data_IF_032025762433
#
_entry.id   IF_032025762433
#
_cell.length_a   1.000
_cell.length_b   1.000
_cell.length_c   1.000
_cell.angle_alpha   90.00
_cell.angle_beta   90.00
_cell.angle_gamma   90.00
#
_symmetry.space_group_name_H-M   'P 1'
#
loop_
_entity.id
_entity.type
_entity.pdbx_description
1 polymer ?
#
# COMPACT_ATOMS: atom_id res chain seq x y z
N UNK A 1 5.19 5.05 -31.47
CA UNK A 1 5.97 5.13 -29.17
C UNK A 1 5.45 6.02 -28.56
N UNK A 2 4.61 5.67 -28.07
CA UNK A 2 4.01 6.71 -26.41
C UNK A 2 5.39 7.17 -25.70
N UNK A 3 5.13 8.40 -25.32
CA UNK A 3 6.21 8.89 -24.54
C UNK A 3 7.29 8.19 -23.24
N UNK A 4 6.30 7.19 -22.50
CA UNK A 4 6.85 6.88 -21.69
C UNK A 4 7.35 5.26 -21.92
N UNK A 5 7.64 4.97 -23.60
CA UNK A 5 8.57 4.10 -23.54
C UNK A 5 10.23 4.32 -23.74
N UNK A 6 9.56 6.08 -23.79
CA UNK A 6 11.58 6.63 -23.85
C UNK A 6 12.03 6.77 -22.57
N UNK A 7 11.17 6.33 -21.67
CA UNK A 7 11.21 6.10 -20.08
C UNK A 7 12.27 4.51 -20.02
N UNK A 8 11.90 4.07 -20.92
CA UNK A 8 12.68 2.05 -21.02
C UNK A 8 13.76 2.54 -21.56
N UNK A 9 14.97 1.16 -20.82
CA UNK A 9 16.07 1.11 -21.82
C UNK A 9 16.07 0.18 -22.65
N UNK A 10 17.46 0.01 -23.37
CA UNK A 10 17.31 -1.72 -24.38
C UNK A 10 18.04 -3.20 -23.47
N UNK A 11 18.15 -2.77 -21.94
CA UNK A 11 18.72 -3.47 -20.85
C UNK A 11 17.07 -4.78 -20.76
N UNK A 12 17.50 -5.94 -20.93
CA UNK A 12 16.57 -7.10 -20.51
C UNK A 12 16.37 -6.82 -19.12
N UNK A 13 15.57 -7.81 -18.10
CA UNK A 13 15.57 -7.90 -16.72
C UNK A 13 15.20 -9.14 -15.96
N UNK A 14 16.27 -9.40 -16.34
CA UNK A 14 16.07 -11.00 -16.17
C UNK A 14 15.32 -11.90 -14.68
N UNK A 15 15.55 -11.59 -13.85
CA UNK A 15 14.93 -11.34 -12.56
C UNK A 15 13.53 -10.57 -12.52
N UNK A 16 13.15 -10.07 -12.84
CA UNK A 16 11.62 -9.63 -13.54
C UNK A 16 10.79 -9.88 -14.73
N UNK A 17 11.34 -10.85 -14.89
CA UNK A 17 10.54 -12.01 -16.31
C UNK A 17 11.20 -11.21 -17.52
N UNK A 18 10.56 -11.26 -18.55
CA UNK A 18 10.67 -10.85 -20.00
C UNK A 18 10.13 -9.60 -20.26
N UNK A 19 11.08 -8.60 -20.76
CA UNK A 19 10.60 -7.62 -21.02
C UNK A 19 12.06 -6.50 -20.82
N UNK A 20 11.88 -5.26 -21.44
CA UNK A 20 12.91 -4.06 -21.38
C UNK A 20 13.16 -3.56 -20.03
N UNK A 21 13.69 -2.88 -19.23
CA UNK A 21 13.82 -2.36 -17.67
C UNK A 21 13.53 -1.08 -18.24
N UNK A 22 12.21 -0.21 -17.78
CA UNK A 22 12.52 0.84 -17.39
C UNK A 22 12.60 1.35 -16.43
N UNK A 23 12.24 1.00 -15.05
CA UNK A 23 12.84 1.16 -13.66
C UNK A 23 12.95 -0.12 -12.83
N UNK A 24 13.66 0.08 -12.02
CA UNK A 24 13.57 -1.15 -10.69
C UNK A 24 14.24 0.04 -9.48
N UNK A 25 13.62 -0.19 -8.52
CA UNK A 25 13.58 0.80 -7.38
C UNK A 25 14.97 0.36 -6.08
N UNK A 26 15.34 -0.84 -6.51
CA UNK A 26 15.98 -1.72 -5.96
C UNK A 26 14.81 -2.74 -4.61
N UNK A 27 13.95 -2.59 -4.54
CA UNK A 27 12.73 -3.31 -3.55
C UNK A 27 13.14 -4.74 -3.68
N UNK A 28 13.49 -5.33 -3.06
CA UNK A 28 13.61 -7.06 -3.27
C UNK A 28 12.28 -7.65 -2.64
N UNK A 29 11.59 -8.71 -3.05
CA UNK A 29 10.77 -9.42 -2.31
C UNK A 29 11.60 -10.85 -1.67
N UNK A 30 11.01 -11.51 -0.42
CA UNK A 30 11.13 -11.75 0.94
C UNK A 30 12.43 -10.84 1.49
N UNK A 31 12.74 -9.72 1.44
CA UNK A 31 13.43 -8.85 2.42
C UNK A 31 13.48 -7.48 2.40
N UNK A 32 12.55 -6.90 1.41
CA UNK A 32 11.78 -5.62 1.75
C UNK A 32 10.14 -5.67 2.00
N UNK A 33 9.58 -6.77 1.95
CA UNK A 33 8.07 -7.09 1.98
C UNK A 33 7.74 -7.61 3.88
N UNK A 34 6.41 -7.47 4.26
CA UNK A 34 6.68 -8.28 5.34
C UNK A 34 6.46 -9.49 4.80
N UNK A 35 6.83 -10.46 5.91
CA UNK A 35 6.46 -11.84 5.75
C UNK A 35 5.29 -12.69 6.17
N UNK A 36 4.12 -11.61 6.05
CA UNK A 36 2.82 -11.94 6.66
C UNK A 36 1.82 -11.45 6.20
N UNK A 37 0.63 -12.39 5.95
CA UNK A 37 -0.07 -11.62 4.55
C UNK A 37 -1.33 -10.62 5.80
N UNK A 38 -1.91 -9.96 4.96
CA UNK A 38 -2.58 -9.10 5.14
C UNK A 38 -3.99 -9.81 6.11
N UNK A 39 -4.69 -8.85 6.46
CA UNK A 39 -5.72 -9.28 7.61
C UNK A 39 -6.63 -8.34 7.95
N UNK A 40 -7.62 -9.19 8.46
CA UNK A 40 -9.36 -8.24 8.43
C UNK A 40 -9.50 -7.85 10.02
N UNK A 41 -10.42 -8.54 10.57
CA UNK A 41 -10.89 -8.27 12.10
C UNK A 41 -9.55 -8.91 13.01
N UNK A 42 -9.72 -7.97 14.03
CA UNK A 42 -8.83 -8.34 15.19
C UNK A 42 -9.24 -8.23 15.99
N UNK A 43 -9.22 -9.29 17.66
CA UNK A 43 -9.58 -9.25 18.57
C UNK A 43 -8.39 -7.99 19.48
N UNK A 44 -7.49 -7.96 18.98
CA UNK A 44 -6.47 -7.34 19.80
C UNK A 44 -6.58 -5.80 19.56
N UNK A 45 -6.32 -4.97 20.67
CA UNK A 45 -6.91 -3.31 20.65
C UNK A 45 -5.44 -2.80 20.07
N UNK A 46 -4.49 -2.70 19.98
CA UNK A 46 -3.64 -2.31 19.00
C UNK A 46 -3.19 -2.82 17.92
N UNK A 47 -4.00 -3.64 17.43
CA UNK A 47 -4.37 -4.40 15.96
C UNK A 47 -5.55 -3.42 15.21
N UNK A 48 -6.33 -2.39 16.20
CA UNK A 48 -7.36 -1.72 15.62
C UNK A 48 -7.41 -0.49 15.84
N UNK A 49 -7.74 0.71 14.82
CA UNK A 49 -8.33 2.17 14.99
C UNK A 49 -8.63 2.03 16.44
N UNK A 50 -7.72 2.87 17.23
CA UNK A 50 -7.70 3.61 18.56
C UNK A 50 -7.99 5.03 19.08
N UNK A 51 -8.48 5.73 20.22
CA UNK A 51 -8.33 7.02 20.33
C UNK A 51 -7.33 7.78 19.76
N UNK A 52 -6.39 6.69 20.32
CA UNK A 52 -4.51 7.64 20.68
C UNK A 52 -4.42 7.51 18.75
N UNK A 53 -4.93 6.64 18.08
CA UNK A 53 -4.36 6.84 16.70
C UNK A 53 -4.85 8.03 15.80
N UNK A 54 -6.63 8.03 16.53
CA UNK A 54 -7.29 9.83 16.24
C UNK A 54 -6.53 10.69 16.83
N UNK A 55 -6.05 10.63 18.10
CA UNK A 55 -5.22 11.88 18.35
C UNK A 55 -3.94 12.15 17.61
N UNK A 56 -3.26 11.32 17.29
CA UNK A 56 -2.02 11.34 16.21
C UNK A 56 -2.31 11.77 14.97
N UNK A 57 -3.33 11.34 14.31
CA UNK A 57 -3.84 11.82 13.19
C UNK A 57 -4.58 13.47 12.96
N UNK A 58 -5.24 13.72 14.30
CA UNK A 58 -6.10 14.73 14.22
C UNK A 58 -5.66 15.76 15.24
N UNK A 59 -4.73 15.57 16.53
CA UNK A 59 -4.49 15.83 17.27
C UNK A 59 -5.52 16.15 18.86
N UNK A 60 -5.19 16.43 19.78
CA UNK A 60 -6.08 15.79 21.18
C UNK A 60 -7.73 16.79 21.27
N UNK A 61 -7.65 17.87 20.49
CA UNK A 61 -8.62 19.35 20.73
C UNK A 61 -9.38 19.01 19.68
N UNK A 62 -9.21 17.98 18.97
CA UNK A 62 -10.16 17.70 17.84
C UNK A 62 -11.02 16.39 17.90
N UNK A 63 -10.18 15.64 18.68
CA UNK A 63 -10.66 14.21 19.05
C UNK A 63 -11.72 14.01 20.36
N UNK A 64 -11.44 14.91 21.48
CA UNK A 64 -11.66 15.07 22.78
C UNK A 64 -12.24 16.76 22.93
N UNK A 65 -13.63 15.93 24.07
CA UNK A 65 -14.12 17.50 24.51
C UNK A 65 -12.64 18.26 25.28
N UNK A 66 -13.26 19.46 25.20
CA UNK A 66 -12.99 20.71 25.76
C UNK A 66 -12.13 20.25 26.95
N UNK A 67 -10.92 20.01 28.03
CA UNK A 67 -10.71 19.85 29.02
C UNK A 67 -8.85 19.36 29.34
N UNK A 68 -8.66 19.10 30.19
CA UNK A 68 -7.04 19.14 31.02
C UNK A 68 -6.71 18.04 29.98
N UNK A 69 -5.41 18.40 29.27
CA UNK A 69 -4.69 17.69 28.15
C UNK A 69 -4.41 16.02 28.79
N UNK A 70 -4.66 15.66 29.80
CA UNK A 70 -4.23 14.26 30.60
C UNK A 70 -5.22 13.90 30.51
N UNK A 71 -6.49 13.86 30.29
CA UNK A 71 -7.89 13.44 29.54
C UNK A 71 -8.24 13.53 28.77
N UNK A 72 -9.13 11.81 27.97
CA UNK A 72 -9.75 12.21 26.98
C UNK A 72 -11.33 11.95 27.30
N UNK A 73 -12.51 12.66 27.35
CA UNK A 73 -13.56 12.86 27.38
C UNK A 73 -14.03 12.33 25.68
N UNK A 74 -14.16 11.66 24.91
CA UNK A 74 -14.32 11.85 23.30
C UNK A 74 -15.62 12.37 22.99
N UNK A 75 -15.36 12.85 21.85
CA UNK A 75 -16.51 13.20 21.01
C UNK A 75 -17.66 12.04 20.99
N UNK A 76 -18.71 12.84 20.79
CA UNK A 76 -19.63 11.15 19.74
C UNK A 76 -19.54 11.57 18.66
N UNK A 77 -18.97 12.64 18.10
CA UNK A 77 -18.39 12.27 16.28
C UNK A 77 -17.46 11.45 16.62
N UNK A 78 -16.18 11.33 17.53
CA UNK A 78 -15.00 10.67 17.36
C UNK A 78 -15.99 9.40 17.58
N UNK A 79 -16.91 8.83 18.52
CA UNK A 79 -16.96 7.42 18.63
C UNK A 79 -17.85 7.23 16.97
N UNK A 80 -18.48 7.24 16.63
CA UNK A 80 -18.90 7.66 14.94
C UNK A 80 -18.17 7.17 14.01
N UNK A 81 -17.10 7.90 14.50
CA UNK A 81 -15.76 7.68 13.47
C UNK A 81 -15.07 6.33 13.92
N UNK A 82 -15.02 6.18 14.89
CA UNK A 82 -14.17 5.41 15.82
C UNK A 82 -14.70 3.54 14.78
N UNK A 83 -15.77 3.61 15.23
CA UNK A 83 -16.70 2.60 14.97
C UNK A 83 -16.85 2.55 13.52
N UNK A 84 -17.05 3.37 12.42
CA UNK A 84 -16.85 3.49 10.87
C UNK A 84 -15.28 3.02 10.30
N UNK A 85 -14.88 3.28 11.06
CA UNK A 85 -12.93 3.38 10.35
C UNK A 85 -12.92 2.01 11.05
N UNK A 86 -13.15 1.03 12.27
CA UNK A 86 -12.65 -0.10 12.39
C UNK A 86 -13.51 -1.27 11.67
N UNK A 87 -15.27 -0.30 11.26
CA UNK A 87 -15.91 -1.77 10.41
C UNK A 87 -15.23 -1.61 9.00
N UNK A 88 -14.40 -0.22 8.26
CA UNK A 88 -13.42 -0.47 7.19
C UNK A 88 -12.30 -1.59 7.33
N UNK A 89 -11.82 -0.83 8.79
CA UNK A 89 -10.58 -1.91 8.84
C UNK A 89 -10.52 -3.49 8.84
N UNK A 90 -11.61 -3.90 9.00
CA UNK A 90 -12.35 -5.19 9.09
C UNK A 90 -11.99 -6.05 7.78
N UNK A 91 -11.90 -5.14 6.54
CA UNK A 91 -11.91 -5.77 5.43
C UNK A 91 -10.37 -5.90 5.13
N UNK A 92 -9.51 -5.61 5.66
CA UNK A 92 -7.93 -5.52 5.16
C UNK A 92 -7.36 -4.38 5.51
N UNK A 93 -5.66 -4.42 5.96
CA UNK A 93 -5.04 -3.81 6.48
C UNK A 93 -3.64 -3.22 4.97
N UNK A 94 -4.57 -3.41 4.04
CA UNK A 94 -3.48 -3.43 2.81
C UNK A 94 -3.02 -2.38 2.16
N UNK A 95 -3.32 -0.78 2.52
CA UNK A 95 -2.93 0.19 2.80
C UNK A 95 -2.16 0.72 4.21
N UNK A 96 -2.21 0.16 4.70
CA UNK A 96 -1.33 0.08 5.93
C UNK A 96 0.15 -0.36 5.19
N UNK A 97 0.02 -1.59 5.41
CA UNK A 97 1.32 -2.67 5.10
C UNK A 97 1.80 -2.29 3.65
N UNK A 98 1.31 -1.50 2.51
CA UNK A 98 2.12 -1.40 1.45
C UNK A 98 1.99 0.53 1.77
N UNK A 99 1.74 1.26 2.45
CA UNK A 99 2.36 2.16 2.52
C UNK A 99 3.95 1.89 3.77
N UNK A 100 3.89 1.23 4.42
CA UNK A 100 4.81 1.11 5.80
C UNK A 100 5.95 -0.01 5.06
N UNK A 101 5.66 -0.64 3.66
CA UNK A 101 6.60 -1.25 3.18
C UNK A 101 7.78 -0.43 2.18
N UNK A 102 7.23 0.44 1.93
CA UNK A 102 7.78 1.86 0.88
C UNK A 102 8.33 2.59 2.11
N UNK A 103 8.09 3.19 3.28
CA UNK A 103 8.42 3.28 3.88
C UNK A 103 9.83 3.32 4.50
N UNK A 104 9.58 1.72 5.09
CA UNK A 104 11.07 1.06 5.27
C UNK A 104 11.69 1.03 4.14
N UNK A 105 11.68 0.60 3.09
CA UNK A 105 12.47 0.79 2.00
C UNK A 105 13.01 1.89 1.78
N UNK A 106 12.53 3.45 1.78
CA UNK A 106 13.06 4.70 1.77
C UNK A 106 13.68 5.02 3.03
N UNK A 107 13.58 3.85 3.89
CA UNK A 107 14.34 4.64 4.77
C UNK A 107 13.97 5.72 6.16
N UNK A 108 12.78 5.53 5.77
CA UNK A 108 11.67 6.55 6.70
C UNK A 108 11.36 6.25 7.97
N UNK A 109 11.21 4.87 7.85
CA UNK A 109 11.18 3.77 8.99
C UNK A 109 12.27 2.65 9.26
N UNK A 110 12.86 1.96 10.35
CA UNK A 110 13.89 1.40 10.65
C UNK A 110 12.74 0.20 11.18
N UNK A 111 13.14 -0.94 10.85
CA UNK A 111 12.61 -2.57 11.30
C UNK A 111 12.63 -2.88 12.49
N UNK A 112 14.13 -2.62 12.44
CA UNK A 112 14.98 -2.44 14.55
C UNK A 112 14.17 -1.55 15.45
N UNK A 113 13.02 -0.62 14.74
CA UNK A 113 12.20 0.18 15.47
C UNK A 113 10.73 -0.91 16.51
N UNK A 114 10.77 -2.35 15.84
CA UNK A 114 9.73 -3.09 16.33
C UNK A 114 10.39 -4.07 16.15
N UNK A 115 11.44 -4.41 15.97
CA UNK A 115 11.91 -5.96 16.87
C UNK A 115 13.69 -5.59 16.62
N UNK A 116 14.28 -5.56 17.81
CA UNK A 116 16.08 -4.83 17.86
C UNK A 116 16.65 -5.88 16.91
N UNK A 117 15.92 -6.98 16.48
CA UNK A 117 16.85 -7.98 15.63
C UNK A 117 16.61 -8.09 14.40
N UNK A 118 15.88 -7.51 13.96
CA UNK A 118 15.07 -6.93 12.22
C UNK A 118 15.61 -6.46 12.06
N UNK A 119 16.31 -7.39 10.61
CA UNK A 119 17.92 -6.47 9.75
C UNK A 119 16.72 -6.15 8.33
N UNK A 120 15.81 -6.65 8.34
CA UNK A 120 14.61 -6.87 7.18
C UNK A 120 12.87 -6.75 7.63
N UNK A 121 12.50 -6.04 6.63
CA UNK A 121 10.89 -6.01 6.94
C UNK A 121 10.53 -7.47 6.88
N UNK A 122 11.47 -8.58 6.26
CA UNK A 122 10.47 -9.58 6.55
C UNK A 122 10.65 -10.24 7.76
N UNK A 123 11.85 -9.89 9.28
CA UNK A 123 11.74 -10.17 9.50
C UNK A 123 10.82 -9.92 10.95
N UNK A 124 10.28 -9.10 10.61
CA UNK A 124 8.76 -8.57 11.21
C UNK A 124 7.75 -9.13 11.28
N UNK A 125 7.03 -10.21 12.58
CA UNK A 125 5.84 -10.84 12.46
C UNK A 125 4.96 -9.77 13.02
N UNK A 126 4.10 -10.64 12.46
CA UNK A 126 2.47 -10.01 13.60
C UNK A 126 2.14 -10.53 15.30
N UNK A 127 1.78 -9.77 15.49
CA UNK A 127 1.20 -9.30 17.31
C UNK A 127 2.42 -8.91 17.97
N UNK A 128 3.53 -7.95 17.25
CA UNK A 128 3.90 -7.03 17.59
C UNK A 128 2.93 -6.10 17.87
N UNK A 129 2.71 -5.20 19.37
CA UNK A 129 1.49 -4.56 19.48
C UNK A 129 2.14 -2.49 18.68
N UNK A 130 3.55 -2.60 18.44
CA UNK A 130 3.87 -1.31 18.28
C UNK A 130 3.64 -1.19 16.69
N UNK A 131 4.13 -2.38 16.19
CA UNK A 131 4.00 -2.72 14.57
C UNK A 131 2.46 -2.80 14.26
N UNK A 132 1.57 -3.72 14.79
CA UNK A 132 0.57 -3.64 14.09
C UNK A 132 -0.12 -2.04 14.44
N UNK A 133 -0.05 -1.57 15.31
CA UNK A 133 -0.70 -0.37 15.56
C UNK A 133 -0.01 0.78 14.38
N UNK A 134 1.27 0.78 14.21
CA UNK A 134 1.61 0.90 13.00
C UNK A 134 1.71 1.13 11.92
N UNK A 135 1.20 -0.28 11.34
CA UNK A 135 0.12 -0.59 10.50
C UNK A 135 -0.68 0.34 10.18
N UNK A 136 -2.16 0.00 11.76
CA UNK A 136 -3.15 0.27 11.41
C UNK A 136 -3.30 2.31 11.05
N UNK A 137 -2.06 2.89 11.87
CA UNK A 137 -2.10 4.48 11.80
C UNK A 137 -1.66 4.92 10.12
N UNK A 138 -0.79 4.14 9.77
CA UNK A 138 -1.16 4.08 8.11
C UNK A 138 -1.46 3.66 7.34
N UNK A 139 -2.77 2.39 7.47
CA UNK A 139 -3.60 2.43 7.31
C UNK A 139 -5.12 3.35 7.33
N UNK A 140 -5.06 4.04 8.18
CA UNK A 140 -6.14 5.13 8.82
C UNK A 140 -5.18 6.19 7.88
N UNK A 141 -4.59 6.70 7.37
CA UNK A 141 -3.74 8.08 6.73
C UNK A 141 -4.84 8.19 5.27
N UNK A 142 -5.17 6.97 5.18
CA UNK A 142 -6.06 6.96 3.79
C UNK A 142 -7.44 7.65 3.52
N UNK A 143 -7.53 7.84 4.68
CA UNK A 143 -9.14 8.96 4.86
C UNK A 143 -8.72 9.88 5.29
N UNK A 144 -7.59 10.55 5.27
CA UNK A 144 -6.69 12.27 5.38
C UNK A 144 -7.36 12.66 4.09
N UNK A 145 -7.91 13.77 4.01
CA UNK A 145 -8.56 14.76 2.95
C UNK A 145 -7.53 14.91 1.59
N UNK A 146 -6.11 14.89 2.30
CA UNK A 146 -5.19 15.14 1.64
C UNK A 146 -4.81 13.84 0.83
N UNK A 147 -4.86 12.57 1.54
CA UNK A 147 -4.44 11.67 0.45
C UNK A 147 -5.37 10.92 -0.51
N UNK A 148 -6.64 11.17 0.32
CA UNK A 148 -7.84 10.79 -0.54
C UNK A 148 -8.24 11.50 -1.62
N UNK A 149 -7.83 13.25 -1.58
CA UNK A 149 -8.16 13.61 -3.28
C UNK A 149 -7.13 13.56 -3.93
N UNK A 150 -5.89 13.02 -3.52
CA UNK A 150 -4.77 12.88 -4.17
C UNK A 150 -5.00 11.48 -4.82
N UNK A 151 -5.71 10.45 -4.40
CA UNK A 151 -6.38 9.20 -4.55
C UNK A 151 -7.16 9.55 -5.69
N UNK A 152 -8.39 10.58 -5.62
CA UNK A 152 -9.33 10.70 -6.31
C UNK A 152 -8.77 11.37 -7.48
N UNK A 153 -7.88 12.19 -7.51
CA UNK A 153 -6.89 12.77 -8.92
C UNK A 153 -6.63 11.72 -9.84
N UNK A 154 -5.82 10.56 -9.07
CA UNK A 154 -5.14 9.88 -9.80
C UNK A 154 -6.17 8.98 -10.31
N UNK A 155 -7.04 9.01 -9.85
CA UNK A 155 -8.18 7.44 -10.69
C UNK A 155 -8.95 8.39 -11.51
N UNK A 156 -8.68 9.80 -11.83
CA UNK A 156 -8.97 10.21 -13.40
C UNK A 156 -7.61 9.98 -14.50
N UNK A 157 -6.69 9.60 -14.36
CA UNK A 157 -6.05 8.90 -15.17
C UNK A 157 -5.55 8.26 -16.13
N UNK A 158 -5.68 8.10 -16.84
CA UNK A 158 -5.35 6.65 -17.76
C UNK A 158 -4.28 5.95 -17.15
N UNK A 159 -4.44 4.24 -17.57
CA UNK A 159 -3.35 3.72 -16.88
C UNK A 159 -1.73 3.88 -17.45
N UNK A 160 -1.92 4.22 -18.70
CA UNK A 160 -0.79 4.94 -19.21
C UNK A 160 0.06 5.45 -18.56
N UNK A 161 -1.37 7.19 -18.15
CA UNK A 161 -0.43 7.86 -17.58
C UNK A 161 0.23 7.00 -16.37
N UNK A 162 -0.51 6.84 -15.30
CA UNK A 162 0.15 6.01 -14.18
C UNK A 162 0.93 5.36 -13.91
N UNK A 163 1.22 4.33 -15.07
CA UNK A 163 2.82 4.32 -15.44
C UNK A 163 4.06 4.82 -16.07
N UNK A 164 3.17 6.24 -16.18
CA UNK A 164 4.38 7.53 -16.42
C UNK A 164 4.96 7.74 -15.32
N UNK A 165 4.10 8.45 -14.25
CA UNK A 165 3.99 9.14 -13.09
C UNK A 165 4.72 7.76 -12.39
N UNK A 166 4.53 7.10 -12.15
CA UNK A 166 5.19 5.76 -11.49
C UNK A 166 6.57 5.42 -11.88
N UNK A 167 7.29 5.59 -12.95
CA UNK A 167 7.97 5.33 -13.51
C UNK A 167 8.95 6.22 -12.81
N UNK A 168 8.75 7.94 -12.91
CA UNK A 168 9.23 8.89 -12.60
C UNK A 168 9.16 9.28 -10.91
N UNK A 169 8.55 8.88 -10.65
CA UNK A 169 8.53 8.96 -9.00
C UNK A 169 9.26 8.01 -8.27
N UNK A 170 9.37 6.70 -8.86
CA UNK A 170 10.39 5.82 -8.59
C UNK A 170 11.75 6.01 -8.65
N UNK A 171 12.19 6.51 -10.05
CA UNK A 171 13.25 7.18 -10.23
C UNK A 171 13.78 8.28 -9.23
N UNK A 172 12.78 8.99 -8.78
CA UNK A 172 13.06 10.38 -8.06
C UNK A 172 12.49 9.81 -6.60
N UNK A 173 13.16 8.38 -5.82
CA UNK A 173 12.60 8.12 -4.86
C UNK A 173 11.20 8.53 -3.86
N UNK A 174 10.31 8.40 -4.65
CA UNK A 174 8.89 9.34 -4.01
C UNK A 174 8.58 8.08 -3.70
N UNK A 175 7.83 7.68 -2.34
CA UNK A 175 6.78 6.57 -1.88
C UNK A 175 5.50 6.90 -2.71
N UNK A 176 5.44 5.37 -3.22
CA UNK A 176 4.08 4.87 -3.89
C UNK A 176 3.71 3.74 -3.10
N UNK A 177 2.03 3.77 -3.55
CA UNK A 177 1.09 2.79 -3.09
C UNK A 177 0.49 2.47 -4.71
N UNK A 178 0.24 1.51 -5.44
CA UNK A 178 -0.66 1.56 -6.05
C UNK A 178 -2.06 1.15 -6.21
N UNK A 179 -3.58 2.04 -5.86
CA UNK A 179 -4.68 1.78 -5.76
C UNK A 179 -5.28 0.69 -6.93
N UNK A 180 -6.00 -0.65 -6.45
CA UNK A 180 -6.15 -1.57 -7.24
C UNK A 180 -8.18 -1.30 -7.06
N UNK A 181 -8.67 -1.01 -8.00
CA UNK A 181 -9.97 -1.54 -7.95
C UNK A 181 -10.95 -1.87 -8.79
N UNK A 182 -12.06 -3.05 -8.40
CA UNK A 182 -12.73 -3.87 -9.50
C UNK A 182 -14.04 -3.81 -8.60
N UNK A 183 -14.70 -3.22 -9.07
CA UNK A 183 -16.89 -2.97 -8.46
C UNK A 183 -16.35 -2.39 -7.33
N UNK A 184 -17.33 -2.49 -5.90
CA UNK A 184 -16.52 -2.46 -4.73
C UNK A 184 -15.56 -2.99 -4.15
N UNK A 185 -14.72 -3.91 -4.51
CA UNK A 185 -13.84 -4.43 -3.99
C UNK A 185 -12.11 -3.35 -4.17
N UNK A 186 -11.74 -3.04 -3.26
CA UNK A 186 -10.58 -2.33 -3.37
C UNK A 186 -9.28 -3.24 -2.44
N UNK A 187 -8.08 -2.96 -3.40
CA UNK A 187 -6.68 -3.03 -2.75
C UNK A 187 -5.47 -2.26 -2.91
N UNK A 188 -4.50 -2.71 -2.24
CA UNK A 188 -3.54 -1.88 -1.99
C UNK A 188 -2.15 -2.54 -1.95
N UNK A 189 -0.78 -1.97 -3.16
CA UNK A 189 0.00 -3.17 -3.30
C UNK A 189 0.92 -1.90 -3.42
N UNK A 190 2.61 -2.95 -3.44
CA UNK A 190 4.04 -1.17 -3.04
C UNK A 190 4.06 -1.70 -4.73
N UNK A 191 4.27 -0.82 -5.78
CA UNK A 191 5.04 -0.89 -6.41
C UNK A 191 6.62 -0.65 -6.28
N UNK A 192 7.47 -1.62 -7.17
CA UNK A 192 8.64 -1.26 -7.09
C UNK A 192 9.74 -1.30 -8.38
N UNK A 193 9.05 -2.03 -9.54
CA UNK A 193 9.46 -1.78 -10.67
C UNK A 193 8.76 -2.11 -11.66
N UNK A 194 8.74 -1.55 -13.14
CA UNK A 194 8.38 -1.37 -14.21
C UNK A 194 8.95 -2.07 -15.23
N UNK A 195 8.74 -2.55 -16.47
CA UNK A 195 9.03 -3.03 -17.39
C UNK A 195 8.54 -3.36 -18.68
N UNK A 196 8.77 -3.22 -19.85
CA UNK A 196 8.29 -2.95 -21.29
C UNK A 196 8.40 -4.44 -21.98
N UNK A 197 7.09 -4.93 -22.26
CA UNK A 197 7.76 -6.32 -22.57
C UNK A 197 6.63 -6.28 -24.41
N UNK A 198 7.08 -5.83 -24.91
CA UNK A 198 6.50 -5.76 -26.60
C UNK A 198 5.59 -4.35 -26.84
N UNK A 199 4.18 -4.28 -25.92
CA UNK A 199 3.71 -3.47 -26.02
C UNK A 199 3.00 -2.73 -24.50
N UNK A 200 2.91 -4.24 -23.73
CA UNK A 200 2.78 -4.05 -22.77
C UNK A 200 3.97 -3.08 -21.86
N UNK A 201 3.20 -2.58 -20.52
CA UNK A 201 3.94 -1.71 -19.39
C UNK A 201 3.70 -2.79 -18.21
N UNK A 202 4.91 -3.86 -17.67
CA UNK A 202 4.09 -4.64 -16.36
C UNK A 202 4.90 -3.72 -14.78
N UNK A 203 4.11 -3.65 -14.19
CA UNK A 203 4.26 -2.97 -12.74
C UNK A 203 4.30 -4.31 -11.82
N UNK A 204 5.88 -3.86 -11.44
CA UNK A 204 5.97 -5.19 -10.41
C UNK A 204 5.60 -4.98 -9.14
N UNK A 205 4.91 -5.55 -8.22
CA UNK A 205 4.41 -5.44 -6.69
C UNK A 205 4.47 -6.45 -5.75
N UNK A 206 4.61 -5.63 -4.82
CA UNK A 206 4.53 -6.47 -3.27
C UNK A 206 2.97 -6.28 -3.22
N UNK A 207 2.39 -7.74 -3.36
CA UNK A 207 1.21 -7.81 -2.82
C UNK A 207 1.21 -8.62 -1.25
N UNK A 208 0.56 -7.34 -0.30
CA UNK A 208 0.66 -7.69 1.29
C UNK A 208 -1.00 -9.12 1.07
N UNK A 209 -1.55 -9.36 0.34
CA UNK A 209 -2.13 -10.65 0.63
C UNK A 209 -1.55 -11.95 0.38
N UNK A 210 -0.49 -12.03 -0.44
CA UNK A 210 0.98 -12.91 -1.42
C UNK A 210 2.17 -12.75 -0.97
N UNK A 211 2.52 -12.28 0.45
CA UNK A 211 4.07 -12.23 1.11
C UNK A 211 4.63 -13.18 -0.09
N UNK A 212 6.35 -12.72 0.10
CA UNK A 212 7.19 -13.27 -0.67
C UNK A 212 6.88 -13.69 -2.25
N UNK A 213 6.00 -13.41 -2.56
CA UNK A 213 5.13 -13.70 -4.11
C UNK A 213 5.32 -12.37 -5.26
N UNK A 214 6.47 -12.21 -6.10
CA UNK A 214 6.43 -10.93 -6.83
C UNK A 214 4.87 -11.06 -7.73
N UNK A 215 3.75 -9.97 -7.64
CA UNK A 215 2.75 -9.93 -8.14
C UNK A 215 3.16 -8.81 -9.54
N UNK A 216 2.53 -8.89 -10.98
CA UNK A 216 2.10 -8.36 -11.78
C UNK A 216 0.89 -7.56 -12.22
N UNK A 217 0.89 -6.12 -12.28
CA UNK A 217 -0.17 -5.94 -12.84
C UNK A 217 0.10 -5.30 -14.42
N UNK A 218 -0.35 -5.66 -15.30
CA UNK A 218 -0.28 -5.62 -16.75
C UNK A 218 -1.02 -4.23 -17.43
N UNK A 219 -0.28 -3.31 -17.93
CA UNK A 219 -0.87 -2.44 -18.84
C UNK A 219 -0.36 -2.30 -19.99
N UNK A 220 -1.58 -2.62 -20.84
CA UNK A 220 -1.43 -3.03 -21.85
C UNK A 220 -1.62 -1.25 -22.65
N UNK A 221 -0.36 -1.26 -23.64
CA UNK A 221 0.31 -0.14 -24.43
C UNK A 221 -0.99 0.48 -25.71
N UNK A 222 -1.52 -0.61 -26.21
CA UNK A 222 -2.53 -0.37 -27.26
C UNK A 222 -3.63 -0.10 -26.80
N UNK A 223 -4.80 -0.62 -26.03
CA UNK A 223 -5.76 -0.47 -25.12
C UNK A 223 -6.12 0.67 -24.33
N UNK A 224 -4.54 1.12 -23.19
CA UNK A 224 -4.47 1.63 -22.09
C UNK A 224 -5.71 1.14 -21.53
N UNK A 225 -5.82 0.15 -21.16
CA UNK A 225 -6.45 -0.67 -20.33
C UNK A 225 -5.57 -1.90 -19.10
N UNK A 226 -5.92 -2.03 -17.76
CA UNK A 226 -5.45 -3.09 -17.15
C UNK A 226 -5.85 -4.20 -16.56
N UNK A 227 -5.12 -4.95 -16.23
CA UNK A 227 -4.84 -6.36 -15.66
C UNK A 227 -4.17 -6.63 -14.51
N UNK A 228 -4.78 -7.27 -13.60
CA UNK A 228 -4.51 -7.76 -12.61
C UNK A 228 -5.04 -9.69 -12.09
N UNK A 229 -3.81 -10.77 -12.33
CA UNK A 229 -4.30 -11.58 -12.42
C UNK A 229 -4.65 -12.33 -10.75
N UNK A 230 -5.13 -13.85 -10.43
CA UNK A 230 -5.22 -14.01 -9.41
C UNK A 230 -5.57 -13.31 -8.33
N UNK A 231 -6.17 -11.95 -8.14
CA UNK A 231 -6.73 -10.71 -7.35
C UNK A 231 -7.66 -11.85 -6.48
N UNK A 232 -7.73 -11.53 -4.62
CA UNK A 232 -7.99 -11.69 -4.02
C UNK A 232 -9.48 -11.38 -4.07
N UNK A 233 -10.48 -11.42 -4.67
CA UNK A 233 -12.04 -11.57 -4.62
C UNK A 233 -12.83 -11.22 -3.67
N UNK A 234 -12.92 -12.29 -2.69
CA UNK A 234 -13.39 -11.85 -1.31
C UNK A 234 -12.68 -13.34 -0.16
N UNK A 235 -13.54 -12.71 0.91
CA UNK A 235 -12.92 -13.40 2.33
C UNK A 235 -12.31 -14.85 2.43
N UNK A 236 -13.41 -15.45 1.18
CA UNK A 236 -13.80 -16.70 1.04
C UNK A 236 -12.24 -17.45 0.23
N UNK A 237 -11.70 -16.80 0.07
CA UNK A 237 -10.24 -17.35 -0.84
C UNK A 237 -10.57 -17.32 -2.60
N UNK A 238 -11.49 -17.03 -3.14
CA UNK A 238 -11.67 -17.20 -4.87
C UNK A 238 -10.82 -16.17 -5.10
N UNK A 239 -10.42 -16.27 -6.32
CA UNK A 239 -9.66 -15.44 -6.95
C UNK A 239 -9.77 -15.09 -8.38
N UNK A 240 -10.10 -14.15 -8.32
CA UNK A 240 -10.50 -13.58 -9.91
C UNK A 240 -9.49 -12.90 -10.41
N UNK A 241 -9.27 -12.35 -12.07
CA UNK A 241 -8.67 -11.84 -12.54
C UNK A 241 -9.56 -10.23 -12.46
N UNK A 242 -8.83 -9.04 -12.34
CA UNK A 242 -9.58 -7.95 -12.48
C UNK A 242 -8.94 -7.35 -13.67
N UNK A 243 -9.72 -6.67 -14.46
CA UNK A 243 -9.92 -6.25 -15.77
C UNK A 243 -10.46 -5.02 -15.69
#
# INVERSE_FOLDING_TARGET
MTQIASHCTDLDAPELGDGKLCIDNGFRIKADDFSFTNWGRSTQADANVTIQTLIDLFGHSAVCLDGPTTECVIRPTTVQKLEEWNNALAGGRCEGLATLSTRFFLKLDDPSAFNSNATRVADLQRGNQLLDSSIVYWWATQFLTEVSDRASTSRMQSPLQLVDDLIQGLANGVGYTVGLYFGSAGHSVTPFAVTHNGTNFIIHVYDNNFPGVRKEIIVDGTTNTWTYAAARAQPDGISVDWT
#
